data_IF_170281253261
#
_entry.id   IF_170281253261
#
_cell.length_a   1.000
_cell.length_b   1.000
_cell.length_c   1.000
_cell.angle_alpha   90.00
_cell.angle_beta   90.00
_cell.angle_gamma   90.00
#
_symmetry.space_group_name_H-M   'P 1'
#
loop_
_entity.id
_entity.type
_entity.pdbx_description
1 polymer ?
#
# COMPACT_ATOMS: atom_id res chain seq x y z
N UNK A 1 0.28 -2.77 -4.75
CA UNK A 1 0.21 -1.48 -4.13
C UNK A 1 1.52 -0.64 -3.58
N UNK A 2 1.82 0.41 -3.72
CA UNK A 2 2.86 1.16 -3.55
C UNK A 2 2.72 2.13 -2.34
N UNK A 3 3.61 1.71 -1.46
CA UNK A 3 3.85 2.29 -0.13
C UNK A 3 4.50 3.75 -0.42
N UNK A 4 4.02 5.05 -0.61
CA UNK A 4 4.60 6.10 -0.93
C UNK A 4 4.60 7.50 0.14
N UNK A 5 5.57 8.26 -0.24
CA UNK A 5 5.44 9.56 0.67
C UNK A 5 4.51 10.82 -0.14
N UNK A 6 4.10 11.59 0.98
CA UNK A 6 3.08 12.32 0.77
C UNK A 6 3.27 13.40 -0.88
N UNK A 7 4.53 13.53 -1.15
CA UNK A 7 4.76 13.96 -2.67
C UNK A 7 4.17 12.89 -4.15
N UNK A 8 4.41 11.90 -3.39
CA UNK A 8 4.09 10.73 -4.38
C UNK A 8 4.48 10.49 -5.66
N UNK A 9 6.26 11.18 -5.69
CA UNK A 9 7.03 11.57 -6.70
C UNK A 9 8.20 10.05 -6.62
N UNK A 10 7.77 9.19 -5.96
CA UNK A 10 8.95 8.10 -5.69
C UNK A 10 9.97 8.80 -4.74
N UNK A 11 10.47 7.42 -4.22
CA UNK A 11 11.53 7.85 -3.15
C UNK A 11 13.46 7.70 -4.23
N UNK A 12 13.48 8.88 -3.62
CA UNK A 12 15.15 8.79 -4.61
C UNK A 12 16.05 8.85 -3.75
N UNK A 13 16.26 8.92 -2.53
CA UNK A 13 17.54 8.90 -1.19
C UNK A 13 18.35 8.24 -1.55
N UNK A 14 19.55 8.00 -1.77
CA UNK A 14 20.79 7.61 -1.85
C UNK A 14 20.50 6.25 -0.87
N UNK A 15 20.52 4.92 -0.93
CA UNK A 15 21.18 4.12 0.01
C UNK A 15 19.32 3.40 0.48
N UNK A 16 18.37 4.29 0.47
CA UNK A 16 17.50 4.33 0.70
C UNK A 16 16.56 2.73 -0.23
N UNK A 17 16.80 1.55 0.42
CA UNK A 17 15.98 0.44 -0.20
C UNK A 17 14.34 0.46 0.43
N UNK A 18 13.71 1.01 -0.50
CA UNK A 18 12.23 0.64 -0.01
C UNK A 18 11.23 0.25 -1.18
N UNK A 19 10.07 0.08 -0.96
CA UNK A 19 9.12 -0.30 -2.10
C UNK A 19 9.03 0.53 -3.31
N UNK A 20 8.92 1.68 -2.88
CA UNK A 20 8.70 2.85 -3.81
C UNK A 20 9.76 3.45 -4.65
N UNK A 21 11.12 3.30 -4.13
CA UNK A 21 12.33 3.32 -4.93
C UNK A 21 12.05 2.34 -5.70
N UNK A 22 11.90 1.10 -5.45
CA UNK A 22 12.08 -0.16 -6.63
C UNK A 22 10.85 -0.21 -7.53
N UNK A 23 9.31 0.05 -7.56
CA UNK A 23 8.72 0.79 -8.14
C UNK A 23 8.73 1.66 -8.98
N UNK A 24 9.30 2.85 -8.81
CA UNK A 24 9.24 3.76 -9.62
C UNK A 24 10.62 3.72 -10.34
N UNK A 25 11.90 2.74 -9.97
CA UNK A 25 13.00 2.32 -10.90
C UNK A 25 12.84 1.14 -12.25
N UNK A 26 11.81 0.12 -11.44
CA UNK A 26 11.57 -0.64 -12.59
C UNK A 26 10.12 -0.41 -13.19
N UNK A 27 9.18 0.71 -12.84
CA UNK A 27 8.11 0.91 -14.06
C UNK A 27 8.85 2.17 -14.69
N UNK A 28 9.88 2.89 -14.68
CA UNK A 28 10.49 3.65 -15.52
C UNK A 28 9.88 4.73 -15.46
N UNK A 29 10.53 6.29 -16.34
CA UNK A 29 10.03 7.38 -15.69
C UNK A 29 8.79 7.94 -15.99
N UNK A 30 8.22 7.08 -16.55
CA UNK A 30 6.19 7.64 -17.02
C UNK A 30 5.89 7.86 -15.56
N UNK A 31 5.81 7.31 -14.68
CA UNK A 31 5.25 7.21 -13.85
C UNK A 31 5.22 8.07 -12.69
N UNK A 32 6.69 9.10 -13.15
CA UNK A 32 6.52 10.13 -12.05
C UNK A 32 5.94 11.05 -12.77
N UNK A 33 6.56 11.22 -14.16
CA UNK A 33 5.66 12.12 -15.22
C UNK A 33 4.02 12.23 -14.90
N UNK A 34 3.09 11.20 -14.73
CA UNK A 34 1.97 11.03 -15.02
C UNK A 34 1.39 11.16 -12.63
N UNK A 35 2.44 10.74 -12.11
CA UNK A 35 2.11 11.22 -10.60
C UNK A 35 2.31 12.81 -10.96
N UNK A 36 3.56 13.89 -11.20
CA UNK A 36 3.75 14.85 -11.06
C UNK A 36 2.24 15.50 -11.70
N UNK A 37 1.52 14.98 -12.89
CA UNK A 37 0.14 15.72 -13.31
C UNK A 37 -0.76 15.97 -12.02
N UNK A 38 -0.79 14.48 -11.76
CA UNK A 38 -1.69 13.94 -10.88
C UNK A 38 -2.09 15.15 -9.54
N UNK A 39 -0.46 15.28 -9.02
CA UNK A 39 -0.42 16.02 -8.31
C UNK A 39 -0.25 17.51 -8.19
N UNK A 40 0.21 17.87 -9.23
CA UNK A 40 -0.41 19.16 -9.71
C UNK A 40 -1.58 20.03 -10.27
N UNK A 41 -2.22 19.08 -10.47
CA UNK A 41 -3.93 19.28 -10.52
C UNK A 41 -4.49 19.25 -9.41
N UNK A 42 -4.08 18.24 -8.14
CA UNK A 42 -4.18 18.41 -6.96
C UNK A 42 -4.19 20.11 -5.72
N UNK A 43 -2.68 19.92 -6.37
CA UNK A 43 -2.58 21.56 -5.48
C UNK A 43 -2.09 21.50 -4.31
N UNK A 44 -1.96 20.37 -3.54
CA UNK A 44 -1.37 19.92 -2.12
C UNK A 44 -0.96 18.51 -2.11
N UNK A 45 -0.07 18.13 -1.32
CA UNK A 45 0.25 16.56 -0.89
C UNK A 45 -0.62 15.74 -0.60
N UNK A 46 -0.79 14.54 -0.51
CA UNK A 46 -1.38 13.35 0.12
C UNK A 46 -1.67 13.38 0.76
N UNK A 47 -2.90 13.06 1.56
CA UNK A 47 -3.26 12.91 2.43
C UNK A 47 -2.76 11.57 3.34
N UNK A 48 -2.53 11.07 4.55
CA UNK A 48 -2.86 9.65 4.60
C UNK A 48 -4.00 8.78 4.38
N UNK A 49 -4.03 7.46 3.74
CA UNK A 49 -5.36 6.58 3.59
C UNK A 49 -5.99 6.83 2.55
N UNK A 50 -5.57 7.88 1.65
CA UNK A 50 -6.15 7.98 0.18
C UNK A 50 -5.37 6.85 -0.93
N UNK A 51 -5.56 7.09 -1.68
CA UNK A 51 -5.20 6.41 -2.77
C UNK A 51 -4.95 6.79 -4.29
N UNK A 52 -4.05 7.00 -4.99
CA UNK A 52 -4.22 7.47 -6.27
C UNK A 52 -3.87 6.31 -7.66
N UNK A 53 -4.19 6.21 -8.65
CA UNK A 53 -3.77 4.96 -9.67
C UNK A 53 -3.19 5.46 -10.56
N UNK A 54 -2.16 4.82 -11.15
CA UNK A 54 -0.95 4.78 -12.29
C UNK A 54 -1.12 3.83 -13.26
N UNK A 55 -0.79 3.76 -14.24
CA UNK A 55 -0.37 2.83 -14.95
C UNK A 55 0.50 1.62 -14.37
N UNK A 56 0.94 0.25 -14.74
CA UNK A 56 1.67 -0.91 -14.50
C UNK A 56 3.40 0.02 -15.23
N UNK A 57 3.47 0.38 -16.13
CA UNK A 57 4.31 1.09 -17.25
C UNK A 57 4.94 -0.72 -17.41
N UNK A 58 6.40 -0.08 -17.56
CA UNK A 58 7.10 -1.35 -17.40
C UNK A 58 6.64 -2.55 -16.45
N UNK A 59 6.23 -2.38 -15.17
CA UNK A 59 5.93 -3.59 -14.67
C UNK A 59 5.14 -4.67 -15.13
N UNK A 60 5.01 -5.73 -14.89
CA UNK A 60 4.19 -6.56 -15.33
C UNK A 60 2.62 -6.43 -14.79
N UNK A 61 2.53 -5.70 -13.55
CA UNK A 61 1.16 -5.24 -13.29
C UNK A 61 0.41 -4.75 -14.21
N UNK A 62 -1.06 -4.53 -14.17
CA UNK A 62 -1.72 -3.69 -15.44
C UNK A 62 -1.50 -2.29 -14.47
N UNK A 63 -1.81 -2.31 -12.78
CA UNK A 63 -1.99 -0.64 -12.06
C UNK A 63 -0.79 -0.81 -11.52
N UNK A 64 -0.75 0.66 -10.81
CA UNK A 64 0.20 0.68 -9.12
C UNK A 64 -0.70 1.67 -8.85
N UNK A 65 -1.31 0.86 -7.18
CA UNK A 65 -1.98 1.81 -6.18
C UNK A 65 -0.94 2.27 -5.43
N UNK A 66 -0.87 3.79 -5.31
CA UNK A 66 0.03 4.69 -4.76
C UNK A 66 -0.84 4.94 -3.11
N UNK A 67 -0.59 5.08 -2.22
CA UNK A 67 -0.83 5.28 -0.78
C UNK A 67 -0.08 6.07 -0.19
N UNK A 68 -0.35 6.86 0.86
CA UNK A 68 0.64 7.43 1.95
C UNK A 68 0.15 6.83 3.25
N UNK A 69 0.89 5.88 3.94
CA UNK A 69 0.53 5.43 5.44
C UNK A 69 1.08 6.37 6.41
N UNK A 70 0.41 6.14 7.52
CA UNK A 70 1.09 7.17 8.80
C UNK A 70 2.73 6.73 9.29
N UNK A 71 3.30 7.85 9.39
CA UNK A 71 4.38 8.01 10.47
C UNK A 71 4.00 7.69 11.92
N UNK A 72 4.74 6.53 12.15
CA UNK A 72 4.22 5.79 13.84
C UNK A 72 4.39 6.78 14.64
N UNK A 73 3.14 6.98 15.40
CA UNK A 73 3.79 7.87 16.58
C UNK A 73 3.61 7.54 17.85
N UNK A 74 2.59 6.31 18.03
CA UNK A 74 2.15 5.63 18.72
C UNK A 74 0.48 5.79 19.25
N UNK A 75 -0.18 6.72 18.37
CA UNK A 75 -1.29 7.31 18.80
C UNK A 75 -2.61 6.71 17.96
N UNK A 76 -3.82 6.56 18.98
CA UNK A 76 -4.39 5.69 17.69
C UNK A 76 -5.24 5.64 16.31
N UNK A 77 -4.70 7.19 16.07
CA UNK A 77 -5.05 7.77 14.63
C UNK A 77 -3.98 7.33 13.60
N UNK A 78 -2.52 6.79 13.85
CA UNK A 78 -2.05 6.02 12.94
C UNK A 78 -2.73 4.80 12.76
N UNK A 79 -3.15 3.80 13.87
CA UNK A 79 -4.01 2.40 13.38
C UNK A 79 -5.17 2.57 12.30
N UNK A 80 -5.83 4.02 13.01
CA UNK A 80 -7.21 4.20 11.99
C UNK A 80 -6.74 4.64 10.34
N UNK A 81 -5.21 5.55 10.11
CA UNK A 81 -5.00 6.22 8.94
C UNK A 81 -4.32 4.52 8.01
N UNK A 82 -3.58 3.75 8.94
CA UNK A 82 -3.17 2.44 8.11
C UNK A 82 -4.00 2.07 7.57
N UNK A 83 -5.22 1.76 8.50
CA UNK A 83 -6.33 0.87 7.62
C UNK A 83 -7.32 1.45 6.76
N UNK A 84 -7.11 2.88 6.84
CA UNK A 84 -7.69 3.71 5.58
C UNK A 84 -7.12 3.22 4.54
N UNK A 85 -5.73 2.88 4.27
CA UNK A 85 -4.51 2.68 3.22
C UNK A 85 -5.22 1.54 2.24
N UNK A 86 -5.83 0.53 3.37
CA UNK A 86 -5.84 -1.03 3.10
C UNK A 86 -7.21 -0.58 2.07
N UNK A 87 -8.44 -0.17 2.96
CA UNK A 87 -9.62 0.30 2.37
C UNK A 87 -9.87 0.71 1.22
N UNK A 88 -9.13 1.80 0.95
CA UNK A 88 -9.22 3.16 -0.29
C UNK A 88 -8.49 2.43 -1.11
N UNK A 89 -7.63 1.49 -1.33
CA UNK A 89 -7.02 0.17 -2.24
C UNK A 89 -8.05 -1.01 -2.75
N UNK A 90 -8.40 -1.65 -1.51
CA UNK A 90 -9.72 -2.40 -2.06
C UNK A 90 -11.03 -1.65 -2.44
N UNK A 91 -11.22 -1.03 -1.96
CA UNK A 91 -12.53 -0.09 -2.79
C UNK A 91 -12.30 0.18 -4.37
N UNK A 92 -10.95 0.74 -4.25
CA UNK A 92 -10.72 0.98 -5.72
C UNK A 92 -10.36 0.22 -6.49
N UNK A 93 -9.59 -0.93 -6.35
CA UNK A 93 -9.62 -1.93 -7.15
C UNK A 93 -10.86 -2.64 -7.58
N UNK A 94 -11.96 -3.09 -6.83
CA UNK A 94 -13.15 -3.55 -6.70
C UNK A 94 -13.71 -2.54 -7.53
N UNK A 95 -14.00 -1.09 -7.62
CA UNK A 95 -14.56 -0.63 -8.30
C UNK A 95 -13.61 0.04 -9.69
N UNK A 96 -12.76 -0.48 -9.74
CA UNK A 96 -12.03 -0.64 -11.50
C UNK A 96 -12.15 -2.07 -11.56
N UNK A 97 -12.88 -3.17 -10.99
CA UNK A 97 -13.00 -5.02 -11.46
C UNK A 97 -12.28 -5.53 -11.78
N UNK A 98 -10.75 -5.41 -10.81
CA UNK A 98 -9.76 -6.11 -10.67
C UNK A 98 -9.74 -7.01 -9.87
N UNK A 99 -9.51 -8.47 -10.16
CA UNK A 99 -9.63 -9.42 -9.47
C UNK A 99 -8.43 -9.85 -8.38
N UNK A 100 -7.29 -9.13 -8.67
CA UNK A 100 -6.41 -9.16 -8.05
C UNK A 100 -5.59 -7.74 -7.23
N UNK A 101 -5.25 -7.79 -5.74
CA UNK A 101 -3.84 -7.03 -5.34
C UNK A 101 -3.03 -7.30 -4.50
N UNK A 102 -2.08 -6.62 -4.71
CA UNK A 102 -0.88 -7.12 -3.84
C UNK A 102 -0.94 -5.96 -3.30
N UNK A 103 -0.90 -6.24 -2.13
CA UNK A 103 -0.08 -5.11 -0.68
C UNK A 103 1.60 -5.35 -0.21
N UNK A 104 2.15 -4.56 -0.01
CA UNK A 104 3.36 -4.71 0.77
C UNK A 104 3.45 -4.53 2.34
N UNK A 105 4.37 -4.51 3.04
CA UNK A 105 3.97 -4.48 4.47
C UNK A 105 3.99 -2.89 4.50
N UNK A 106 2.91 -1.99 4.69
CA UNK A 106 2.84 -0.14 4.62
C UNK A 106 3.24 0.05 6.36
N UNK A 107 3.66 1.07 6.40
CA UNK A 107 4.98 2.21 7.01
C UNK A 107 5.68 1.35 8.48
N UNK A 108 6.13 -0.24 7.79
CA UNK A 108 6.96 -1.12 8.75
C UNK A 108 8.04 -0.48 8.39
N UNK A 109 8.71 0.37 7.58
CA UNK A 109 10.18 0.81 7.44
C UNK A 109 10.12 1.67 8.32
N UNK A 110 10.92 3.08 7.26
CA UNK A 110 11.44 4.17 7.82
C UNK A 110 10.10 5.17 8.55
N UNK A 111 9.04 4.81 8.28
CA UNK A 111 7.54 5.52 8.61
C UNK A 111 7.40 4.69 10.22
N UNK A 112 7.95 3.29 10.77
CA UNK A 112 8.38 2.81 12.40
C UNK A 112 7.06 2.39 12.40
N UNK A 113 6.07 1.58 11.70
CA UNK A 113 5.16 0.77 11.86
C UNK A 113 5.23 -0.01 13.13
N UNK A 114 4.95 -0.87 13.93
CA UNK A 114 5.37 -2.09 14.45
C UNK A 114 5.01 -2.90 13.77
N UNK A 115 5.39 -3.99 13.41
CA UNK A 115 5.21 -5.17 12.12
C UNK A 115 4.01 -6.02 12.83
N UNK A 116 3.93 -6.34 14.22
CA UNK A 116 3.01 -7.24 14.53
C UNK A 116 1.63 -6.53 14.93
N UNK A 117 1.78 -5.18 15.13
CA UNK A 117 0.63 -4.50 14.94
C UNK A 117 -0.02 -4.72 13.49
N UNK A 118 0.77 -3.20 12.39
CA UNK A 118 0.69 -3.64 11.23
C UNK A 118 0.14 -4.53 10.80
N UNK A 119 0.73 -5.76 10.41
CA UNK A 119 0.15 -6.96 9.99
C UNK A 119 -1.53 -7.30 10.54
N UNK A 120 -1.87 -7.38 11.73
CA UNK A 120 -3.11 -7.52 12.28
C UNK A 120 -3.81 -6.91 11.68
N UNK A 121 -3.88 -5.08 11.44
CA UNK A 121 -4.32 -4.34 10.95
C UNK A 121 -4.77 -4.72 9.52
N UNK A 122 -3.67 -4.72 8.78
CA UNK A 122 -3.86 -5.32 7.24
C UNK A 122 -4.62 -6.31 7.17
N UNK A 123 -4.40 -7.45 7.94
CA UNK A 123 -5.25 -8.69 7.72
C UNK A 123 -6.43 -8.35 8.11
N UNK A 124 -7.00 -7.71 9.03
CA UNK A 124 -8.25 -7.38 9.51
C UNK A 124 -9.25 -6.65 8.68
N UNK A 125 -7.94 -5.76 7.77
CA UNK A 125 -9.03 -4.82 7.23
C UNK A 125 -9.35 -5.47 5.25
N UNK A 126 -8.08 -6.05 4.96
CA UNK A 126 -8.33 -7.43 3.92
C UNK A 126 -9.67 -8.40 4.30
N UNK A 127 -10.09 -9.00 5.33
CA UNK A 127 -10.66 -10.09 6.16
C UNK A 127 -11.72 -9.40 5.61
N UNK A 128 -12.39 -8.90 7.00
CA UNK A 128 -13.46 -7.56 6.87
C UNK A 128 -13.82 -7.23 5.37
N UNK A 129 -12.89 -6.56 4.70
CA UNK A 129 -13.49 -5.93 2.99
C UNK A 129 -14.28 -7.10 2.48
N UNK A 130 -13.51 -8.32 2.61
CA UNK A 130 -13.86 -9.45 1.55
C UNK A 130 -15.45 -9.99 2.00
N UNK A 131 -15.16 -9.85 2.76
CA UNK A 131 -16.42 -10.33 3.67
C UNK A 131 -17.77 -9.61 3.21
N UNK A 132 -17.78 -8.18 3.89
CA UNK A 132 -19.07 -7.38 3.48
C UNK A 132 -18.55 -6.79 2.51
N UNK A 133 -18.18 -6.04 1.79
CA UNK A 133 -18.06 -5.05 0.89
C UNK A 133 -17.73 -5.69 -0.33
N UNK A 134 -16.86 -6.56 -0.81
CA UNK A 134 -15.92 -6.80 -1.69
C UNK A 134 -17.46 -7.86 -2.99
N UNK A 135 -16.87 -7.63 -4.30
CA UNK A 135 -17.49 -7.75 -5.27
C UNK A 135 -16.76 -8.62 -6.42
N UNK A 136 -15.52 -8.50 -6.83
CA UNK A 136 -14.90 -8.37 -7.44
C UNK A 136 -13.51 -9.15 -7.49
N UNK A 137 -12.88 -9.26 -6.37
CA UNK A 137 -11.41 -9.79 -5.84
C UNK A 137 -11.58 -11.05 -5.55
N UNK A 138 -11.20 -11.68 -5.95
CA UNK A 138 -10.36 -12.97 -5.80
C UNK A 138 -9.56 -13.31 -5.42
N UNK A 139 -8.62 -12.60 -5.47
CA UNK A 139 -7.26 -13.03 -4.67
C UNK A 139 -6.14 -11.40 -4.02
N UNK A 140 -6.26 -11.57 -2.73
CA UNK A 140 -4.91 -10.80 -2.22
C UNK A 140 -3.80 -11.38 -1.69
N UNK A 141 -2.59 -10.36 -2.14
CA UNK A 141 -1.34 -11.09 -1.46
C UNK A 141 -0.66 -9.57 -0.90
N UNK A 142 -0.48 -10.65 0.63
CA UNK A 142 0.95 -9.84 1.43
C UNK A 142 2.33 -10.38 1.01
N UNK A 143 2.63 -9.07 -0.02
CA UNK A 143 4.63 -9.41 -0.19
C UNK A 143 5.09 -8.75 0.65
N UNK A 144 5.83 -9.07 1.62
CA UNK A 144 6.71 -9.08 2.74
C UNK A 144 8.25 -9.49 2.17
N UNK A 145 8.74 -8.22 2.94
CA UNK A 145 10.44 -8.09 2.32
C UNK A 145 11.47 -8.90 3.40
N UNK A 146 10.89 -9.21 4.41
CA UNK A 146 11.95 -10.02 5.56
C UNK A 146 11.45 -11.45 5.78
N UNK A 147 12.28 -12.14 5.76
CA UNK A 147 11.25 -13.90 6.58
C UNK A 147 11.05 -13.59 8.05
N UNK A 148 11.28 -12.53 8.88
CA UNK A 148 10.99 -12.40 9.93
C UNK A 148 9.45 -11.96 9.71
N UNK A 149 9.00 -10.51 8.99
CA UNK A 149 7.85 -10.23 8.47
C UNK A 149 7.14 -11.36 8.00
N UNK A 150 7.80 -12.20 6.78
CA UNK A 150 7.37 -13.76 6.58
C UNK A 150 6.52 -14.07 7.77
N UNK A 151 7.01 -14.60 8.31
CA UNK A 151 6.81 -15.50 9.89
C UNK A 151 5.93 -14.87 10.58
N UNK A 152 6.22 -12.97 10.80
CA UNK A 152 4.75 -12.32 11.66
C UNK A 152 3.38 -12.55 10.71
N UNK A 153 3.38 -12.27 9.44
CA UNK A 153 2.09 -12.35 8.65
C UNK A 153 1.48 -13.90 8.53
N UNK A 154 2.63 -14.70 8.45
CA UNK A 154 1.93 -16.19 8.63
C UNK A 154 1.55 -16.58 10.12
N UNK A 155 2.03 -15.68 11.18
CA UNK A 155 1.47 -15.88 12.54
C UNK A 155 0.25 -15.69 12.52
N UNK A 156 -0.06 -14.18 12.32
CA UNK A 156 -1.17 -13.46 12.34
C UNK A 156 -2.20 -13.97 11.18
N UNK A 157 -2.16 -14.47 10.10
CA UNK A 157 -3.31 -15.03 9.26
C UNK A 157 -3.81 -16.26 9.76
N UNK A 158 -2.99 -16.90 10.64
CA UNK A 158 -3.45 -18.16 11.17
C UNK A 158 -4.44 -17.32 12.58
N UNK A 159 -4.50 -16.91 13.43
CA UNK A 159 -5.64 -15.79 14.03
C UNK A 159 -7.06 -15.86 13.10
N UNK A 160 -6.92 -15.55 12.30
CA UNK A 160 -7.92 -15.43 11.09
C UNK A 160 -8.40 -16.22 10.65
N UNK A 161 -7.88 -17.93 10.49
CA UNK A 161 -8.44 -18.77 9.93
C UNK A 161 -7.83 -18.82 8.49
N UNK A 162 -7.07 -18.49 7.79
CA UNK A 162 -6.19 -18.27 6.75
C UNK A 162 -4.60 -19.31 6.54
#
# INVERSE_FOLDING_TARGET
MNACNSQMLGCFVPGHHCIDNAIHSFAGLQVRRDMLEIMNKQGHEEPNGQVKVSSGYNLPAKYIFHTVGPIYSGMHRDETDLASCYYSCLRKADEMKLDSIVFCSLSTGIFGFPIEKASRIAIKCVNSYLKEENKNIKKVIFDVFSDSDYETYRKNMKEFNY
#
